data_IF_416602889224
#
_entry.id   IF_416602889224
#
_cell.length_a   1.000
_cell.length_b   1.000
_cell.length_c   1.000
_cell.angle_alpha   90.00
_cell.angle_beta   90.00
_cell.angle_gamma   90.00
#
_symmetry.space_group_name_H-M   'P 1'
#
loop_
_entity.id
_entity.type
_entity.pdbx_description
1 polymer ?
#
# COMPACT_ATOMS: atom_id res chain seq x y z
N UNK A 1 -26.13 18.30 -2.91
CA UNK A 1 -25.23 19.00 -2.17
C UNK A 1 -24.47 18.02 -1.52
N UNK A 2 -23.02 18.13 -2.30
CA UNK A 2 -21.98 17.00 -1.67
C UNK A 2 -21.85 17.12 -0.05
N UNK A 3 -21.92 16.30 1.18
CA UNK A 3 -21.58 16.09 2.12
C UNK A 3 -20.63 16.61 2.56
N UNK A 4 -20.15 17.59 3.37
CA UNK A 4 -19.09 18.47 3.63
C UNK A 4 -18.18 17.10 4.51
N UNK A 5 -17.68 16.76 3.94
CA UNK A 5 -16.48 15.55 4.61
C UNK A 5 -15.74 16.50 5.47
N UNK A 6 -15.53 15.99 6.70
CA UNK A 6 -14.40 16.79 7.82
C UNK A 6 -13.27 15.24 8.19
N UNK A 7 -11.86 15.78 6.82
CA UNK A 7 -11.22 15.13 7.28
C UNK A 7 -10.46 14.79 8.58
N UNK A 8 -10.50 15.65 9.45
CA UNK A 8 -10.01 15.08 11.03
C UNK A 8 -11.30 13.98 11.46
N UNK A 9 -12.17 13.52 11.13
CA UNK A 9 -12.85 12.64 11.38
C UNK A 9 -13.06 11.61 10.43
N UNK A 10 -12.43 11.32 9.55
CA UNK A 10 -12.55 10.06 8.76
C UNK A 10 -10.76 9.45 8.61
N UNK A 11 -9.65 10.51 8.61
CA UNK A 11 -8.61 10.07 8.44
C UNK A 11 -7.87 8.66 9.48
N UNK A 12 -7.66 7.59 8.93
CA UNK A 12 -7.14 6.35 9.07
C UNK A 12 -8.43 6.00 9.68
N UNK A 13 -9.61 5.72 9.47
CA UNK A 13 -10.84 5.37 9.66
C UNK A 13 -10.80 3.87 9.83
N UNK A 14 -10.56 3.84 8.40
CA UNK A 14 -9.96 2.05 8.03
C UNK A 14 -8.70 1.57 8.22
N UNK A 15 -8.06 2.12 9.80
CA UNK A 15 -6.25 1.70 9.50
C UNK A 15 -6.54 1.16 11.20
N UNK A 16 -5.98 0.10 11.35
CA UNK A 16 -5.56 -0.51 13.05
C UNK A 16 -4.79 0.24 13.63
N UNK A 17 -4.88 1.48 13.43
CA UNK A 17 -3.93 2.34 13.73
C UNK A 17 -3.73 2.43 15.59
N UNK A 18 -2.57 3.86 16.00
CA UNK A 18 -2.17 3.72 17.61
C UNK A 18 -3.56 3.65 18.71
N UNK A 19 -4.18 4.64 18.00
CA UNK A 19 -5.87 4.82 18.58
C UNK A 19 -6.67 3.73 18.81
N UNK A 20 -6.75 2.94 17.72
CA UNK A 20 -7.43 1.46 17.82
C UNK A 20 -6.63 0.50 18.33
N UNK A 21 -5.34 0.24 18.59
CA UNK A 21 -4.53 -1.04 19.07
C UNK A 21 -4.37 -0.11 20.75
N UNK A 22 -4.87 1.19 21.10
CA UNK A 22 -4.56 1.42 22.77
C UNK A 22 -5.93 1.06 23.21
N UNK A 23 -7.04 1.52 22.25
CA UNK A 23 -8.92 1.22 22.80
C UNK A 23 -8.84 -0.23 23.04
N UNK A 24 -8.03 -1.21 22.11
CA UNK A 24 -8.73 -2.65 21.93
C UNK A 24 -7.42 -3.48 22.50
N UNK A 25 -6.46 -3.60 22.64
CA UNK A 25 -5.17 -4.24 23.66
C UNK A 25 -5.48 -3.88 24.52
N UNK A 26 -5.31 -5.34 25.33
CA UNK A 26 -4.73 -5.42 26.58
C UNK A 26 -3.26 -4.00 27.39
N UNK A 27 -3.51 -3.41 27.66
CA UNK A 27 -2.70 -2.79 28.70
C UNK A 27 -0.98 -3.14 28.42
N UNK A 28 -1.22 -4.43 28.91
CA UNK A 28 0.24 -4.91 28.38
C UNK A 28 0.73 -5.39 27.43
N UNK A 29 -0.04 -5.93 26.69
CA UNK A 29 0.17 -6.60 25.09
C UNK A 29 0.44 -5.00 23.73
N UNK A 30 -0.55 -4.07 23.97
CA UNK A 30 -0.48 -2.86 23.66
C UNK A 30 1.25 -2.10 23.76
N UNK A 31 1.53 -2.09 25.09
CA UNK A 31 2.66 -1.77 25.76
C UNK A 31 4.19 -2.20 24.62
N UNK A 32 3.95 -3.42 24.61
CA UNK A 32 5.11 -4.60 24.58
C UNK A 32 4.71 -4.20 23.15
N UNK A 33 3.66 -3.90 22.00
CA UNK A 33 3.44 -4.46 20.35
C UNK A 33 3.87 -2.60 20.55
N UNK A 34 4.11 -1.56 20.97
CA UNK A 34 4.74 0.03 20.97
C UNK A 34 6.11 -0.21 20.99
N UNK A 35 6.74 -0.90 22.15
CA UNK A 35 8.25 -1.54 22.12
C UNK A 35 8.53 -1.64 20.91
N UNK A 36 7.85 -2.85 20.81
CA UNK A 36 8.41 -3.46 18.91
C UNK A 36 7.97 -3.12 17.69
N UNK A 37 7.31 -2.19 17.66
CA UNK A 37 7.07 -0.84 16.51
C UNK A 37 8.05 -0.13 17.09
N UNK A 38 8.80 0.86 17.80
CA UNK A 38 9.86 1.59 17.97
C UNK A 38 11.03 1.22 17.74
N UNK A 39 11.19 0.03 18.54
CA UNK A 39 12.32 -0.88 18.32
C UNK A 39 13.10 -1.41 16.83
N UNK A 40 11.75 -1.38 15.37
CA UNK A 40 11.86 -2.51 15.10
C UNK A 40 12.18 -3.42 14.80
N UNK A 41 11.35 -4.50 15.69
CA UNK A 41 11.73 -5.78 15.88
C UNK A 41 10.59 -6.74 15.30
N UNK A 42 10.52 -8.03 15.45
CA UNK A 42 9.73 -9.05 15.05
C UNK A 42 8.72 -8.97 15.74
N UNK A 43 7.49 -8.99 15.55
CA UNK A 43 6.27 -9.39 16.57
C UNK A 43 6.40 -11.02 17.48
N UNK A 44 6.43 -10.46 18.82
CA UNK A 44 6.25 -11.49 19.94
C UNK A 44 5.32 -12.34 19.85
N UNK A 45 5.94 -13.96 19.56
CA UNK A 45 5.08 -14.64 19.41
C UNK A 45 3.35 -14.81 20.77
N UNK A 46 4.58 -14.41 21.85
CA UNK A 46 3.67 -14.51 23.25
C UNK A 46 2.07 -13.22 23.17
N UNK A 47 1.95 -11.96 22.34
CA UNK A 47 1.80 -11.36 22.30
C UNK A 47 0.78 -11.40 20.88
N UNK A 48 1.05 -12.46 20.05
CA UNK A 48 0.58 -12.15 18.46
C UNK A 48 -0.88 -12.87 18.69
N UNK A 49 -1.36 -13.86 18.86
CA UNK A 49 -2.85 -14.29 19.22
C UNK A 49 -3.59 -13.30 19.68
N UNK A 50 -3.35 -12.44 20.57
CA UNK A 50 -3.99 -11.51 21.42
C UNK A 50 -4.39 -10.49 20.19
N UNK A 51 -2.98 -9.96 19.74
CA UNK A 51 -3.08 -9.25 18.72
C UNK A 51 -3.66 -9.48 17.48
N UNK A 52 -3.99 -10.42 16.83
CA UNK A 52 -4.29 -11.60 15.90
C UNK A 52 -6.09 -11.56 15.91
N UNK A 53 -6.49 -11.87 17.42
CA UNK A 53 -7.93 -11.89 17.93
C UNK A 53 -8.43 -10.15 17.60
N UNK A 54 -7.77 -9.29 18.44
CA UNK A 54 -8.37 -8.48 18.17
C UNK A 54 -8.13 -7.15 16.55
N UNK A 55 -7.37 -7.33 16.37
CA UNK A 55 -7.06 -7.02 14.68
C UNK A 55 -8.45 -7.57 13.74
N UNK A 56 -8.89 -8.86 13.89
CA UNK A 56 -10.10 -9.76 13.23
C UNK A 56 -11.07 -8.64 13.56
N UNK A 57 -11.24 -9.19 15.13
CA UNK A 57 -12.97 -8.38 15.52
C UNK A 57 -12.87 -6.93 14.99
N UNK A 58 -11.93 -6.25 14.61
CA UNK A 58 -11.82 -4.74 14.34
C UNK A 58 -12.20 -4.68 13.26
N UNK A 59 -11.72 -5.85 12.16
CA UNK A 59 -12.15 -6.33 10.95
C UNK A 59 -13.19 -6.59 10.82
N UNK A 60 -14.08 -7.23 11.49
CA UNK A 60 -15.37 -8.13 11.35
C UNK A 60 -16.11 -6.52 11.42
N UNK A 61 -15.93 -5.97 12.39
CA UNK A 61 -16.79 -4.61 12.70
C UNK A 61 -17.11 -3.97 11.67
N UNK A 62 -15.56 -3.85 11.01
CA UNK A 62 -15.62 -3.26 9.86
C UNK A 62 -16.43 -3.87 8.20
N UNK A 63 -16.92 -5.16 8.35
CA UNK A 63 -17.60 -5.35 7.77
C UNK A 63 -16.56 -6.52 6.61
N UNK A 64 -15.14 -6.46 7.00
CA UNK A 64 -14.42 -7.57 6.39
C UNK A 64 -14.66 -9.61 6.40
N UNK A 65 -14.55 -10.07 5.67
CA UNK A 65 -15.13 -11.31 5.77
C UNK A 65 -13.68 -11.96 5.20
N UNK A 66 -13.03 -11.30 5.01
CA UNK A 66 -11.51 -11.93 4.42
C UNK A 66 -9.96 -11.12 4.84
N UNK A 67 -9.13 -11.55 4.69
CA UNK A 67 -8.18 -11.13 4.75
C UNK A 67 -6.74 -11.26 3.64
N UNK A 68 -5.97 -10.62 3.83
CA UNK A 68 -4.90 -11.17 2.80
C UNK A 68 -3.32 -10.43 3.40
N UNK A 69 -2.21 -11.49 3.13
CA UNK A 69 -0.97 -11.05 3.12
C UNK A 69 -0.60 -10.40 2.18
N UNK A 70 -0.48 -8.72 2.79
CA UNK A 70 -0.30 -7.85 1.41
C UNK A 70 1.13 -7.40 1.37
N UNK A 71 1.57 -7.44 0.43
CA UNK A 71 2.84 -7.30 0.16
C UNK A 71 2.55 -6.79 -1.26
N UNK A 72 4.35 -6.29 -1.87
CA UNK A 72 4.97 -6.22 -3.18
C UNK A 72 5.50 -7.20 -3.68
N UNK A 73 5.55 -8.33 -4.68
CA UNK A 73 6.27 -9.34 -4.95
C UNK A 73 6.97 -8.23 -6.17
N UNK A 74 7.95 -9.60 -6.53
CA UNK A 74 9.36 -8.97 -7.67
C UNK A 74 8.96 -8.60 -8.61
N UNK A 75 7.58 -8.80 -9.32
CA UNK A 75 6.73 -8.58 -10.44
C UNK A 75 5.99 -7.10 -11.04
N UNK A 76 6.39 -6.29 -9.58
CA UNK A 76 6.06 -4.86 -9.50
C UNK A 76 4.69 -4.71 -9.18
N UNK A 77 3.32 -5.51 -9.01
CA UNK A 77 2.20 -5.63 -8.62
C UNK A 77 1.90 -5.86 -6.69
N UNK A 78 1.30 -5.57 -6.52
CA UNK A 78 0.79 -5.52 -4.71
C UNK A 78 0.25 -7.16 -5.10
N UNK A 79 0.56 -8.05 -4.79
CA UNK A 79 0.33 -9.68 -4.18
C UNK A 79 -0.93 -9.73 -3.33
N UNK A 80 -2.04 -10.06 -3.92
CA UNK A 80 -3.08 -10.69 -3.09
C UNK A 80 -3.34 -11.73 -2.95
N UNK A 81 -3.83 -12.54 -1.77
CA UNK A 81 -4.27 -14.10 -1.93
C UNK A 81 -5.56 -13.74 -0.73
N UNK A 82 -6.70 -13.79 -1.07
CA UNK A 82 -8.13 -13.63 -0.39
C UNK A 82 -8.16 -14.78 0.75
N UNK A 83 -7.87 -14.95 2.13
CA UNK A 83 -8.26 -16.45 2.90
C UNK A 83 -9.60 -15.74 3.72
N UNK A 84 -10.89 -16.33 3.84
CA UNK A 84 -12.03 -16.08 4.41
C UNK A 84 -11.29 -16.55 6.21
N UNK A 85 -11.74 -15.62 6.90
CA UNK A 85 -11.75 -16.12 8.48
C UNK A 85 -12.63 -17.46 9.33
N UNK A 86 -13.27 -17.69 7.90
CA UNK A 86 -14.37 -19.24 7.91
C UNK A 86 -13.43 -20.34 8.86
N UNK A 87 -13.84 -21.04 10.00
CA UNK A 87 -13.20 -22.17 10.10
C UNK A 87 -13.82 -23.32 9.61
N UNK A 88 -13.36 -24.45 9.75
CA UNK A 88 -14.37 -26.10 8.56
C UNK A 88 -15.85 -25.70 9.80
N UNK A 89 -16.48 -26.12 8.76
CA UNK A 89 -17.87 -26.62 9.89
C UNK A 89 -17.77 -27.32 10.96
N UNK A 90 -18.37 -26.74 12.07
CA UNK A 90 -18.69 -27.70 13.02
C UNK A 90 -19.71 -28.88 12.61
N UNK A 91 -19.95 -30.12 13.41
CA UNK A 91 -20.54 -31.15 13.44
C UNK A 91 -22.28 -30.73 13.64
N UNK A 92 -22.59 -28.95 13.96
CA UNK A 92 -23.71 -28.63 13.66
C UNK A 92 -24.17 -27.35 12.16
N UNK A 93 -22.90 -27.55 11.40
CA UNK A 93 -22.92 -27.18 10.55
C UNK A 93 -22.83 -25.77 10.66
N UNK A 94 -22.43 -25.09 11.47
CA UNK A 94 -21.96 -23.68 11.89
C UNK A 94 -20.31 -23.27 11.69
N UNK A 95 -19.74 -22.38 11.17
CA UNK A 95 -18.62 -22.34 11.08
C UNK A 95 -18.40 -21.05 11.97
N UNK A 96 -17.00 -20.70 12.78
CA UNK A 96 -16.28 -19.47 13.57
C UNK A 96 -15.49 -18.77 12.68
N UNK A 97 -15.48 -17.72 13.21
CA UNK A 97 -14.65 -16.51 12.60
C UNK A 97 -13.33 -16.87 13.19
N UNK A 98 -11.45 -17.21 12.71
CA UNK A 98 -10.53 -17.13 13.51
C UNK A 98 -9.93 -16.70 12.59
N UNK A 99 -8.77 -15.90 13.47
CA UNK A 99 -7.50 -15.68 13.23
C UNK A 99 -6.37 -15.67 13.63
N UNK A 100 -5.68 -16.42 13.36
CA UNK A 100 -4.58 -16.90 14.58
C UNK A 100 -3.40 -15.87 14.63
N UNK A 101 -2.24 -15.43 15.55
CA UNK A 101 -1.16 -15.03 15.57
C UNK A 101 0.14 -15.56 14.73
N UNK A 102 0.06 -16.80 14.13
CA UNK A 102 1.05 -17.73 13.39
C UNK A 102 0.85 -16.98 11.82
N UNK A 103 -0.15 -16.23 11.59
CA UNK A 103 -0.61 -15.70 10.55
C UNK A 103 -0.30 -14.45 10.57
N UNK A 104 -0.23 -13.45 11.33
CA UNK A 104 0.82 -12.87 11.61
C UNK A 104 2.10 -12.50 12.04
N UNK A 105 2.74 -13.60 12.64
CA UNK A 105 4.41 -14.14 12.55
C UNK A 105 4.49 -14.70 11.49
N UNK A 106 4.66 -15.73 11.02
CA UNK A 106 4.70 -16.57 10.10
C UNK A 106 3.55 -16.83 9.13
N UNK A 107 3.03 -16.70 8.58
CA UNK A 107 1.64 -16.95 7.46
C UNK A 107 2.62 -17.75 6.16
N UNK A 108 1.72 -18.88 5.66
CA UNK A 108 2.25 -19.72 5.25
C UNK A 108 1.76 -19.41 3.40
N UNK A 109 1.50 -18.19 2.86
CA UNK A 109 0.66 -18.11 2.06
C UNK A 109 1.26 -19.56 0.67
N UNK A 110 0.38 -19.90 -0.01
CA UNK A 110 0.53 -20.69 -1.17
C UNK A 110 1.46 -20.21 -2.01
N UNK A 111 2.69 -20.69 -2.06
CA UNK A 111 3.90 -20.11 -2.83
C UNK A 111 3.42 -20.51 -4.21
N UNK A 112 2.81 -21.34 -4.53
CA UNK A 112 2.58 -21.77 -6.28
C UNK A 112 1.09 -20.90 -6.87
N UNK A 113 0.56 -20.12 -5.89
CA UNK A 113 -0.23 -18.97 -6.05
C UNK A 113 0.70 -18.18 -6.19
N UNK A 114 1.59 -17.48 -6.32
CA UNK A 114 2.46 -16.31 -6.53
C UNK A 114 3.37 -16.36 -8.03
N UNK A 115 3.49 -15.21 -8.33
CA UNK A 115 4.44 -14.95 -9.51
C UNK A 115 5.77 -14.92 -9.23
N UNK A 116 6.35 -15.74 -9.12
CA UNK A 116 7.69 -16.05 -8.72
C UNK A 116 8.35 -16.18 -9.95
N UNK A 117 8.93 -14.75 -10.28
CA UNK A 117 10.05 -14.09 -11.27
C UNK A 117 10.43 -15.53 -12.05
N UNK A 118 10.29 -16.31 -12.63
CA UNK A 118 10.62 -17.28 -13.70
C UNK A 118 11.13 -18.53 -13.49
N UNK A 119 11.91 -19.15 -14.02
CA UNK A 119 11.44 -20.96 -14.39
C UNK A 119 11.93 -21.60 -12.76
N UNK A 120 12.09 -21.13 -11.48
CA UNK A 120 12.69 -21.13 -10.56
C UNK A 120 11.35 -21.46 -9.99
N UNK A 121 10.70 -22.53 -10.02
CA UNK A 121 9.51 -22.87 -9.66
C UNK A 121 9.15 -23.00 -8.24
N UNK A 122 7.98 -23.38 -7.76
CA UNK A 122 7.17 -22.61 -7.18
C UNK A 122 7.83 -23.46 -5.91
N UNK A 123 8.69 -24.52 -5.55
CA UNK A 123 9.16 -24.83 -4.74
C UNK A 123 10.17 -23.97 -4.14
N UNK A 124 11.23 -23.37 -4.98
CA UNK A 124 12.01 -22.07 -4.47
C UNK A 124 11.27 -20.92 -3.89
N UNK A 125 9.72 -20.66 -4.67
CA UNK A 125 9.21 -19.53 -3.88
C UNK A 125 8.27 -19.99 -2.77
N UNK A 126 8.28 -21.14 -2.13
CA UNK A 126 7.86 -21.28 -0.91
C UNK A 126 8.50 -20.68 0.15
N UNK A 127 7.74 -20.22 1.24
CA UNK A 127 8.71 -19.32 2.14
C UNK A 127 7.16 -19.16 3.20
N UNK A 128 7.53 -18.19 3.81
CA UNK A 128 6.54 -17.20 4.90
C UNK A 128 6.04 -15.86 4.70
N UNK A 129 4.97 -15.24 5.21
CA UNK A 129 5.10 -13.84 5.25
C UNK A 129 5.41 -13.67 6.68
N UNK A 130 5.34 -12.34 7.25
CA UNK A 130 5.51 -11.81 8.80
C UNK A 130 5.35 -10.17 8.61
N UNK A 131 4.49 -10.15 9.70
CA UNK A 131 4.05 -8.81 9.49
C UNK A 131 4.89 -7.56 9.88
N UNK A 132 4.90 -6.61 9.20
CA UNK A 132 5.82 -5.66 9.47
C UNK A 132 4.89 -4.65 10.30
N UNK A 133 5.07 -4.80 11.87
CA UNK A 133 4.65 -4.26 12.55
C UNK A 133 4.47 -2.70 12.51
N UNK A 134 5.59 -2.32 12.16
CA UNK A 134 6.06 -0.48 11.15
C UNK A 134 4.93 -0.18 10.55
N UNK A 135 3.71 -0.97 10.02
CA UNK A 135 3.05 -0.66 8.81
C UNK A 135 2.08 -1.08 9.14
N UNK A 136 1.05 -0.37 9.34
CA UNK A 136 -0.16 -0.63 10.49
C UNK A 136 -1.52 -0.96 9.15
N UNK A 137 -1.90 -2.37 9.49
CA UNK A 137 -3.26 -3.32 8.76
C UNK A 137 -4.11 -2.24 8.65
N UNK A 138 -4.72 -2.20 7.66
CA UNK A 138 -5.93 -1.74 6.88
C UNK A 138 -6.96 -2.34 6.36
N UNK A 139 -8.11 -2.00 6.30
CA UNK A 139 -9.54 -2.30 5.92
C UNK A 139 -9.98 -1.55 4.38
N UNK A 140 -9.40 -2.51 3.64
CA UNK A 140 -9.97 -2.03 1.78
C UNK A 140 -11.42 -2.62 1.66
N UNK A 141 -11.84 -1.48 1.01
CA UNK A 141 -13.01 -1.72 0.31
C UNK A 141 -13.21 -1.75 -1.27
N UNK A 142 -13.51 -2.87 -1.90
CA UNK A 142 -13.35 -3.20 -3.44
C UNK A 142 -14.69 -3.69 -3.87
N UNK A 143 -14.33 -4.34 -5.00
CA UNK A 143 -15.93 -4.83 -5.66
C UNK A 143 -16.11 -6.33 -4.99
N UNK A 144 -14.89 -6.92 -4.24
CA UNK A 144 -14.95 -7.85 -3.37
C UNK A 144 -15.72 -8.18 -2.09
N UNK A 145 -15.95 -6.54 -1.94
CA UNK A 145 -16.47 -6.19 -0.21
C UNK A 145 -15.29 -5.61 0.76
N UNK A 146 -14.91 -5.74 2.04
CA UNK A 146 -13.86 -5.50 2.62
C UNK A 146 -13.06 -6.85 3.14
N UNK A 147 -12.03 -6.01 2.92
CA UNK A 147 -10.80 -7.15 2.99
C UNK A 147 -9.87 -7.01 4.29
N UNK A 148 -9.18 -7.40 5.34
CA UNK A 148 -8.35 -7.27 6.00
C UNK A 148 -7.00 -7.06 5.21
N UNK A 149 -6.40 -6.22 4.85
CA UNK A 149 -5.26 -6.18 4.55
C UNK A 149 -3.71 -5.96 5.27
N UNK A 150 -2.96 -6.88 5.25
CA UNK A 150 -1.91 -7.09 6.91
C UNK A 150 -0.35 -6.56 5.96
N UNK A 151 0.05 -5.40 5.69
CA UNK A 151 1.37 -5.37 5.40
C UNK A 151 2.47 -5.92 5.87
N UNK A 152 3.40 -7.39 5.17
CA UNK A 152 4.03 -7.96 4.97
C UNK A 152 5.06 -8.17 4.38
N UNK A 153 6.37 -8.85 5.03
CA UNK A 153 7.72 -9.05 4.47
C UNK A 153 7.24 -10.52 4.29
N UNK A 154 7.74 -10.93 2.95
CA UNK A 154 7.56 -12.51 2.18
C UNK A 154 8.98 -12.69 2.39
N UNK A 155 9.64 -14.22 2.55
CA UNK A 155 10.49 -14.55 2.34
C UNK A 155 10.71 -15.81 2.50
N UNK A 156 11.94 -16.35 1.64
CA UNK A 156 11.97 -17.96 1.66
C UNK A 156 12.47 -18.29 3.20
N UNK A 157 11.99 -20.34 3.40
CA UNK A 157 12.46 -20.50 4.43
C UNK A 157 14.31 -20.58 5.01
N UNK A 158 14.84 -19.96 3.67
CA UNK A 158 16.36 -20.01 4.69
C UNK A 158 16.85 -18.09 4.52
N UNK A 159 15.44 -17.37 4.28
CA UNK A 159 15.97 -15.85 4.43
C UNK A 159 15.76 -15.05 3.46
N UNK A 160 16.02 -15.64 2.00
CA UNK A 160 15.86 -14.91 0.56
C UNK A 160 14.80 -14.34 0.70
N UNK A 161 14.76 -12.97 0.07
CA UNK A 161 13.78 -12.03 0.00
C UNK A 161 12.95 -12.66 -1.06
N UNK A 162 11.65 -12.78 -1.35
CA UNK A 162 10.82 -13.34 -2.69
C UNK A 162 9.75 -11.87 -2.88
N UNK A 163 9.99 -11.18 -2.13
CA UNK A 163 9.27 -9.66 -2.46
C UNK A 163 10.53 -8.49 -2.64
N UNK A 164 9.97 -7.38 -2.78
CA UNK A 164 10.65 -6.09 -2.64
C UNK A 164 10.60 -5.41 -1.01
N UNK A 165 9.79 -5.54 -0.09
CA UNK A 165 9.64 -4.92 1.35
C UNK A 165 11.13 -5.63 1.64
N UNK A 166 11.27 -6.83 2.18
CA UNK A 166 12.26 -7.25 2.68
C UNK A 166 13.72 -6.45 2.02
N UNK A 167 14.20 -6.39 0.82
CA UNK A 167 15.76 -5.72 0.45
C UNK A 167 15.57 -4.80 1.40
N UNK A 168 14.15 -4.08 1.23
CA UNK A 168 13.88 -2.18 2.09
C UNK A 168 14.18 -2.10 3.19
N UNK A 169 13.64 -2.95 4.01
CA UNK A 169 13.92 -3.65 5.58
C UNK A 169 14.92 -3.32 5.93
N UNK A 170 15.75 -4.70 5.23
CA UNK A 170 16.93 -4.49 5.24
C UNK A 170 18.25 -3.35 4.96
N UNK A 171 17.82 -3.16 4.17
CA UNK A 171 18.83 -1.49 4.03
C UNK A 171 18.59 -0.59 4.61
N UNK A 172 16.96 -0.30 5.42
CA UNK A 172 17.08 0.48 6.61
C UNK A 172 17.68 0.06 7.94
N UNK A 173 17.66 -1.14 7.65
CA UNK A 173 18.74 -1.85 8.98
C UNK A 173 19.92 -1.36 8.61
N UNK A 174 20.24 -1.73 7.70
CA UNK A 174 22.14 -1.19 7.50
C UNK A 174 22.15 0.08 7.71
N UNK A 175 21.77 1.04 7.05
CA UNK A 175 21.90 2.34 7.07
C UNK A 175 21.76 3.13 8.15
N UNK A 176 20.83 2.13 9.57
CA UNK A 176 20.58 2.81 10.87
C UNK A 176 22.07 2.27 11.12
N UNK A 177 22.23 1.61 11.48
CA UNK A 177 23.83 0.97 11.95
C UNK A 177 24.67 1.87 11.54
N UNK A 178 24.66 2.02 10.33
CA UNK A 178 26.28 2.79 9.82
C UNK A 178 25.76 4.51 10.16
N UNK A 179 24.77 5.09 9.97
CA UNK A 179 24.41 5.97 10.67
C UNK A 179 24.58 6.92 12.11
N UNK A 180 24.17 5.65 12.88
CA UNK A 180 24.63 5.57 14.23
C UNK A 180 25.85 5.50 14.47
N UNK A 181 27.08 4.93 13.64
CA UNK A 181 28.44 5.29 13.84
C UNK A 181 28.79 6.16 13.46
N UNK A 182 28.27 6.93 12.61
CA UNK A 182 28.58 8.44 11.79
C UNK A 182 28.46 9.22 13.31
N UNK A 183 27.12 9.04 14.02
CA UNK A 183 26.96 10.17 14.89
C UNK A 183 27.65 9.85 16.25
N UNK A 184 27.95 8.97 16.35
CA UNK A 184 28.93 8.74 17.47
C UNK A 184 30.26 9.11 17.41
N UNK A 185 30.87 9.11 16.41
CA UNK A 185 32.14 10.19 16.15
C UNK A 185 31.79 11.49 15.93
N UNK A 186 30.25 11.86 16.18
CA UNK A 186 30.16 13.74 16.40
C UNK A 186 29.45 13.87 17.68
N UNK A 187 30.17 12.68 18.59
CA UNK A 187 30.17 12.78 20.05
C UNK A 187 28.39 12.91 20.57
N UNK A 188 27.59 12.09 19.91
CA UNK A 188 26.02 12.04 20.18
C UNK A 188 25.71 10.49 20.57
N UNK A 189 25.65 10.28 21.86
CA UNK A 189 25.28 9.24 22.69
C UNK A 189 23.92 8.51 23.04
N UNK A 190 22.93 9.67 22.96
CA UNK A 190 21.71 9.26 23.23
C UNK A 190 20.80 8.88 21.70
N UNK A 191 21.03 9.05 21.04
CA UNK A 191 20.16 8.23 19.98
C UNK A 191 20.39 6.62 19.67
N UNK A 192 19.53 6.12 19.65
CA UNK A 192 19.16 4.67 19.44
C UNK A 192 19.05 4.15 18.20
N UNK A 193 18.45 5.41 17.64
CA UNK A 193 17.52 4.60 15.80
C UNK A 193 17.82 5.51 14.97
N UNK A 194 18.14 5.38 13.60
CA UNK A 194 18.01 6.45 12.47
C UNK A 194 17.09 5.75 11.72
N UNK A 195 16.10 6.60 11.25
CA UNK A 195 15.22 6.07 9.89
C UNK A 195 15.63 7.40 8.80
N UNK A 196 15.35 6.31 7.59
CA UNK A 196 15.38 7.62 5.85
C UNK A 196 13.58 7.84 6.03
N UNK A 197 13.54 8.98 5.51
CA UNK A 197 12.22 9.07 5.63
C UNK A 197 12.03 9.33 3.95
N UNK A 198 11.04 9.05 3.34
CA UNK A 198 10.78 9.66 2.10
C UNK A 198 9.45 10.40 1.40
N UNK A 199 9.05 11.35 0.86
CA UNK A 199 7.94 11.72 0.22
C UNK A 199 7.87 11.47 -1.58
N UNK A 200 7.38 10.26 -1.74
CA UNK A 200 6.58 10.04 -2.85
C UNK A 200 5.71 11.08 -3.66
N UNK A 201 6.47 11.48 -4.67
CA UNK A 201 5.49 12.26 -5.64
C UNK A 201 4.80 11.09 -6.64
N UNK A 202 3.70 10.88 -6.95
CA UNK A 202 2.94 10.03 -8.04
C UNK A 202 2.63 10.56 -8.90
N UNK A 203 3.16 11.07 -9.88
CA UNK A 203 2.69 11.77 -11.10
C UNK A 203 2.06 9.91 -11.88
N UNK A 204 0.74 10.63 -13.04
CA UNK A 204 0.04 9.46 -13.23
C UNK A 204 -1.01 10.65 -14.50
N UNK A 205 -1.53 9.73 -15.52
CA UNK A 205 -1.90 10.11 -16.29
C UNK A 205 -3.45 9.48 -16.72
N UNK A 206 -4.45 10.78 -17.12
CA UNK A 206 -5.93 9.96 -16.42
C UNK A 206 -6.57 10.28 -18.46
N UNK A 207 -6.97 9.55 -18.78
CA UNK A 207 -7.51 9.29 -20.08
C UNK A 207 -9.11 8.60 -19.91
N UNK A 208 -9.94 9.25 -21.03
CA UNK A 208 -11.20 8.84 -20.79
C UNK A 208 -11.06 7.43 -21.23
N UNK A 209 -11.94 6.57 -20.21
CA UNK A 209 -12.45 4.79 -20.31
C UNK A 209 -12.80 4.60 -21.55
N UNK A 210 -13.82 5.19 -22.36
CA UNK A 210 -14.09 4.38 -23.42
C UNK A 210 -13.08 5.26 -25.00
N UNK A 211 -12.31 5.73 -24.97
CA UNK A 211 -10.83 6.08 -25.24
C UNK A 211 -9.69 5.01 -25.58
N UNK A 212 -9.70 4.71 -23.91
CA UNK A 212 -8.83 3.53 -23.84
C UNK A 212 -8.94 2.34 -23.91
N UNK A 213 -10.31 1.61 -23.77
CA UNK A 213 -10.96 0.40 -24.65
C UNK A 213 -10.80 0.45 -26.17
N UNK A 214 -10.77 1.75 -26.78
CA UNK A 214 -10.47 1.20 -28.32
C UNK A 214 -8.86 1.47 -28.72
N UNK A 215 -7.87 1.20 -27.43
CA UNK A 215 -6.61 1.24 -27.97
C UNK A 215 -5.64 0.02 -27.20
N UNK A 216 -5.49 -1.06 -27.97
CA UNK A 216 -5.05 -2.34 -27.48
C UNK A 216 -3.41 -1.82 -26.64
N UNK A 217 -2.45 -1.23 -27.60
CA UNK A 217 -1.30 -0.89 -26.63
C UNK A 217 -1.65 -0.40 -25.43
N UNK A 218 -2.41 0.44 -25.31
CA UNK A 218 -2.14 0.68 -24.03
C UNK A 218 -3.26 -0.47 -22.96
N UNK A 219 -3.85 -1.15 -23.31
CA UNK A 219 -4.48 -2.31 -22.39
C UNK A 219 -3.49 -3.20 -22.18
N UNK A 220 -2.38 -3.50 -22.75
CA UNK A 220 -1.58 -4.74 -23.31
C UNK A 220 -0.47 -4.55 -22.46
N UNK A 221 -0.08 -3.14 -23.39
CA UNK A 221 1.38 -2.82 -22.84
C UNK A 221 1.62 -1.52 -21.41
N UNK A 222 0.50 -1.08 -21.38
CA UNK A 222 0.71 0.39 -20.58
C UNK A 222 0.84 1.96 -21.26
N UNK A 223 1.39 1.46 -22.16
CA UNK A 223 2.01 2.77 -23.10
C UNK A 223 1.49 2.67 -24.79
N UNK A 224 1.57 3.95 -25.15
CA UNK A 224 1.43 4.11 -26.86
C UNK A 224 2.48 2.93 -27.56
N UNK A 225 2.33 2.00 -28.34
CA UNK A 225 3.11 1.60 -29.44
C UNK A 225 3.43 2.28 -30.96
N UNK A 226 2.50 2.62 -31.37
CA UNK A 226 2.31 3.12 -32.51
C UNK A 226 1.35 4.46 -32.34
N UNK A 227 1.10 5.47 -33.54
CA UNK A 227 0.33 6.38 -33.64
C UNK A 227 1.59 7.72 -33.62
N UNK A 228 0.51 8.84 -34.13
CA UNK A 228 1.14 10.13 -34.28
C UNK A 228 1.63 11.21 -32.76
N UNK A 229 2.52 11.91 -33.15
CA UNK A 229 2.27 12.64 -32.32
C UNK A 229 0.82 13.25 -31.51
N UNK A 230 0.84 13.84 -30.23
CA UNK A 230 -0.29 14.61 -30.02
C UNK A 230 0.35 16.04 -30.62
N UNK A 231 -1.23 16.70 -31.10
CA UNK A 231 -0.98 17.99 -31.92
C UNK A 231 -0.69 19.08 -30.75
N UNK A 232 -0.53 18.57 -29.36
CA UNK A 232 -0.26 19.72 -28.44
C UNK A 232 0.64 18.81 -27.81
N UNK A 233 1.47 19.36 -27.17
CA UNK A 233 2.83 19.31 -26.39
C UNK A 233 3.00 19.89 -24.96
N UNK A 234 4.44 20.57 -24.73
CA UNK A 234 4.14 21.02 -23.22
C UNK A 234 4.76 22.37 -23.31
N UNK A 235 4.00 23.08 -24.28
CA UNK A 235 4.70 24.46 -24.80
C UNK A 235 3.99 25.26 -24.09
N UNK A 236 5.02 26.03 -23.47
CA UNK A 236 4.65 26.84 -22.62
C UNK A 236 4.62 26.63 -21.16
N UNK A 237 4.50 25.30 -20.68
CA UNK A 237 3.84 24.57 -19.69
C UNK A 237 2.28 25.17 -19.24
N UNK A 238 1.85 25.16 -20.53
CA UNK A 238 0.34 25.43 -20.10
C UNK A 238 -0.68 24.52 -19.45
N UNK A 239 -0.15 23.48 -19.63
CA UNK A 239 -0.99 22.22 -18.73
C UNK A 239 -0.68 22.48 -17.20
N UNK A 240 0.70 22.72 -16.82
CA UNK A 240 1.26 22.57 -15.39
C UNK A 240 0.51 23.62 -14.66
N UNK A 241 0.43 25.09 -15.55
CA UNK A 241 -0.44 26.53 -14.74
C UNK A 241 -1.70 26.00 -14.83
N UNK A 242 -2.05 25.33 -15.55
CA UNK A 242 -3.61 25.65 -16.05
C UNK A 242 -4.93 25.06 -14.79
N UNK A 243 -5.81 25.63 -15.72
CA UNK A 243 -7.14 25.01 -13.78
C UNK A 243 -7.12 23.83 -14.31
N UNK A 244 -7.44 22.80 -12.83
CA UNK A 244 -7.94 21.76 -13.07
C UNK A 244 -9.55 21.64 -13.74
N UNK A 245 -9.54 20.90 -14.34
CA UNK A 245 -10.96 20.56 -14.83
C UNK A 245 -11.85 19.92 -14.13
N UNK A 246 -13.23 20.33 -14.21
CA UNK A 246 -14.30 19.54 -13.36
C UNK A 246 -13.76 18.35 -13.19
N UNK A 247 -14.29 18.06 -14.10
CA UNK A 247 -14.31 16.11 -14.39
C UNK A 247 -12.84 15.67 -13.50
N UNK A 248 -12.11 16.28 -13.46
CA UNK A 248 -10.42 15.54 -12.62
C UNK A 248 -10.32 16.48 -11.56
N UNK A 249 -10.93 17.80 -10.97
CA UNK A 249 -11.35 18.11 -9.58
C UNK A 249 -12.12 17.00 -8.96
N UNK A 250 -13.11 16.42 -9.16
CA UNK A 250 -13.97 15.36 -9.00
C UNK A 250 -13.91 14.43 -8.24
N UNK A 251 -12.53 13.54 -9.37
CA UNK A 251 -11.80 12.61 -9.39
C UNK A 251 -10.82 12.80 -8.18
N UNK A 252 -10.24 13.73 -8.47
CA UNK A 252 -9.11 14.10 -7.20
C UNK A 252 -9.66 13.83 -5.85
N UNK A 253 -10.95 14.95 -5.88
CA UNK A 253 -11.44 14.84 -4.38
C UNK A 253 -11.72 12.87 -3.64
N UNK A 254 -12.21 12.66 -4.82
CA UNK A 254 -12.57 11.22 -4.28
C UNK A 254 -11.68 10.55 -4.08
N UNK A 255 -10.49 10.29 -4.61
CA UNK A 255 -9.00 10.31 -4.41
C UNK A 255 -8.30 10.61 -3.03
N UNK A 256 -8.66 11.69 -2.62
CA UNK A 256 -8.33 11.95 -1.34
C UNK A 256 -9.05 11.46 -0.16
N UNK A 257 -10.61 11.57 -0.41
CA UNK A 257 -11.24 11.23 0.81
C UNK A 257 -10.82 9.52 0.80
N UNK A 258 -10.85 8.79 -0.04
CA UNK A 258 -10.57 7.47 0.15
C UNK A 258 -8.96 6.65 0.91
N UNK A 259 -8.12 7.68 0.31
CA UNK A 259 -6.71 7.48 0.50
C UNK A 259 -6.50 8.08 2.41
N UNK A 260 -7.33 9.50 2.77
CA UNK A 260 -7.26 9.78 3.97
C UNK A 260 -8.36 8.50 5.04
N UNK A 261 -8.94 7.89 4.66
CA UNK A 261 -9.62 6.69 5.28
C UNK A 261 -8.66 5.87 5.33
N UNK A 262 -7.67 5.13 4.32
CA UNK A 262 -6.78 4.19 4.49
C UNK A 262 -5.64 5.53 5.18
N UNK A 263 -5.56 6.17 5.73
CA UNK A 263 -4.54 6.68 6.39
C UNK A 263 -3.05 7.35 5.87
N UNK A 264 -3.52 7.36 4.22
CA UNK A 264 -2.57 8.17 3.60
C UNK A 264 -3.21 9.40 3.71
N UNK A 265 -1.52 10.26 4.52
CA UNK A 265 -1.49 11.72 4.24
C UNK A 265 -1.57 12.56 3.10
N UNK A 266 -2.47 11.87 2.19
CA UNK A 266 -2.64 12.63 0.43
C UNK A 266 -2.75 14.70 0.73
N UNK A 267 -2.02 15.52 0.51
CA UNK A 267 -1.91 16.65 0.59
C UNK A 267 -2.09 17.69 -0.54
N UNK A 268 -0.96 17.39 -1.41
CA UNK A 268 -1.66 17.91 -2.59
C UNK A 268 -1.88 17.21 -3.88
N UNK A 269 -2.30 17.76 -4.92
CA UNK A 269 -2.86 17.62 -6.38
C UNK A 269 -3.14 18.30 -7.34
N UNK A 270 -2.24 18.38 -8.27
CA UNK A 270 -2.20 19.62 -9.40
C UNK A 270 -1.83 18.89 -11.07
N UNK A 271 -2.02 19.58 -11.96
CA UNK A 271 -1.62 19.32 -13.60
C UNK A 271 -0.05 19.14 -12.99
N UNK A 272 0.38 18.38 -13.62
CA UNK A 272 2.09 17.93 -14.36
C UNK A 272 1.61 18.64 -15.75
N UNK A 273 3.22 18.62 -16.22
CA UNK A 273 3.67 19.37 -17.46
C UNK A 273 3.54 18.79 -18.60
N UNK A 274 3.17 17.35 -18.56
CA UNK A 274 2.65 16.69 -19.96
C UNK A 274 0.60 16.82 -19.52
N UNK A 275 0.05 16.85 -21.36
CA UNK A 275 -1.27 16.95 -21.33
C UNK A 275 -1.60 16.04 -20.83
N UNK A 276 -3.01 15.98 -19.87
CA UNK A 276 -3.54 14.95 -19.44
C UNK A 276 -3.02 14.05 -17.98
N UNK A 277 -1.39 14.50 -17.45
CA UNK A 277 -0.87 14.67 -16.52
C UNK A 277 -0.78 14.96 -15.39
N UNK A 278 -1.79 14.41 -13.99
CA UNK A 278 -1.14 14.98 -12.50
C UNK A 278 -0.28 14.02 -11.58
N UNK A 279 -0.04 14.85 -10.89
CA UNK A 279 0.67 14.50 -9.19
C UNK A 279 -0.49 14.42 -8.19
N UNK A 280 0.10 13.16 -7.46
CA UNK A 280 -0.38 13.44 -5.96
C UNK A 280 0.72 13.54 -5.16
N UNK A 281 0.95 14.02 -4.19
CA UNK A 281 2.30 14.28 -3.22
C UNK A 281 1.23 14.27 -1.81
N UNK A 282 1.27 13.04 -0.91
CA UNK A 282 1.67 12.73 0.49
C UNK A 282 2.22 13.62 1.52
N UNK A 283 2.33 13.59 2.41
CA UNK A 283 3.23 14.14 3.17
C UNK A 283 4.18 12.77 3.65
N UNK A 284 5.55 13.40 3.41
CA UNK A 284 6.96 12.28 3.88
C UNK A 284 6.57 11.39 4.92
N UNK A 285 6.95 9.91 5.32
CA UNK A 285 6.77 9.31 6.01
C UNK A 285 8.05 8.74 6.23
N UNK A 286 8.44 7.43 7.45
CA UNK A 286 9.29 6.73 7.14
C UNK A 286 9.12 5.39 6.41
N UNK A 287 10.40 5.49 5.23
CA UNK A 287 10.51 4.78 4.11
C UNK A 287 9.61 3.23 3.50
N UNK A 288 9.53 2.54 4.81
CA UNK A 288 9.05 1.40 4.44
C UNK A 288 7.11 2.01 4.42
N UNK A 289 7.10 2.98 5.39
CA UNK A 289 5.58 3.21 5.22
C UNK A 289 5.36 4.01 4.17
N UNK A 290 6.03 4.96 3.51
CA UNK A 290 5.73 5.57 2.42
C UNK A 290 5.50 4.71 1.04
N UNK A 291 6.54 3.83 0.87
CA UNK A 291 6.63 3.19 0.01
C UNK A 291 4.99 2.31 0.14
N UNK A 292 4.65 1.34 0.98
CA UNK A 292 3.30 1.22 1.27
C UNK A 292 2.33 2.07 0.56
N UNK A 293 2.31 3.34 1.56
CA UNK A 293 1.77 4.34 0.72
C UNK A 293 1.21 4.67 -0.49
N UNK A 294 2.25 4.60 -1.72
CA UNK A 294 2.31 4.54 -2.68
C UNK A 294 2.12 3.61 -3.72
N UNK A 295 1.76 2.61 -3.02
CA UNK A 295 1.09 1.12 -3.40
C UNK A 295 -0.42 1.55 -3.23
N UNK A 296 -0.66 1.83 -2.51
CA UNK A 296 -2.34 2.29 -1.62
C UNK A 296 -2.61 3.49 -2.41
N UNK A 297 -1.67 4.39 -2.83
CA UNK A 297 -2.28 5.96 -3.93
C UNK A 297 -2.53 5.18 -5.55
N UNK A 298 -1.60 4.03 -5.51
CA UNK A 298 -1.29 3.63 -7.02
C UNK A 298 -2.62 2.65 -7.19
N UNK A 299 -3.14 1.87 -6.21
CA UNK A 299 -4.56 1.20 -6.52
C UNK A 299 -5.86 2.19 -6.45
N UNK A 300 -6.01 2.93 -5.46
CA UNK A 300 -6.84 3.72 -5.46
C UNK A 300 -6.76 4.43 -6.24
N UNK A 301 -5.97 5.27 -7.19
CA UNK A 301 -5.90 5.99 -8.35
C UNK A 301 -6.50 5.11 -9.43
N UNK A 302 -6.27 3.51 -9.45
CA UNK A 302 -6.92 3.21 -10.43
C UNK A 302 -8.28 3.01 -10.57
N UNK A 303 -8.75 2.60 -9.09
CA UNK A 303 -10.25 2.41 -8.26
C UNK A 303 -11.09 3.48 -8.89
N UNK A 304 -10.33 4.34 -8.59
CA UNK A 304 -11.45 5.74 -8.48
C UNK A 304 -11.48 6.60 -10.00
N UNK A 305 -10.41 6.22 -11.09
CA UNK A 305 -10.72 6.53 -12.06
C UNK A 305 -11.57 5.88 -13.06
N UNK A 306 -11.44 4.80 -12.72
CA UNK A 306 -13.10 3.78 -13.24
C UNK A 306 -14.53 3.94 -12.81
N UNK A 307 -14.65 4.66 -11.68
CA UNK A 307 -15.47 4.99 -11.14
C UNK A 307 -16.24 6.45 -12.05
N UNK A 308 -14.91 7.40 -11.97
CA UNK A 308 -15.45 8.72 -13.24
C UNK A 308 -15.25 8.56 -14.23
N UNK A 309 -15.52 7.12 -14.82
CA UNK A 309 -15.53 6.77 -16.27
C UNK A 309 -14.11 7.14 -16.92
N UNK A 310 -12.92 7.03 -16.03
CA UNK A 310 -11.69 7.54 -16.92
C UNK A 310 -10.64 6.11 -16.43
N UNK A 311 -9.63 6.30 -17.12
CA UNK A 311 -8.68 5.41 -16.77
C UNK A 311 -7.06 5.96 -16.79
N UNK A 312 -6.67 5.36 -15.78
CA UNK A 312 -5.23 5.99 -15.01
C UNK A 312 -4.01 5.42 -15.38
N UNK A 313 -3.48 5.64 -16.57
CA UNK A 313 -2.21 4.77 -16.50
C UNK A 313 -1.19 5.27 -16.11
N UNK A 314 -0.65 4.12 -15.55
CA UNK A 314 1.20 4.27 -14.43
C UNK A 314 1.97 4.01 -14.50
N UNK A 315 2.42 3.89 -16.09
CA UNK A 315 3.74 3.17 -17.06
C UNK A 315 4.11 4.54 -17.06
N UNK A 316 5.62 4.18 -17.17
CA UNK A 316 6.84 5.26 -16.85
C UNK A 316 6.86 6.38 -17.66
N UNK A 317 6.38 5.32 -18.90
CA UNK A 317 6.32 6.68 -20.11
C UNK A 317 4.98 6.47 -21.00
N UNK A 318 3.79 6.58 -20.84
CA UNK A 318 2.76 5.50 -21.44
C UNK A 318 2.11 6.55 -23.16
N UNK A 319 3.18 8.07 -23.23
CA UNK A 319 3.37 8.38 -24.52
C UNK A 319 4.93 9.11 -24.82
N UNK A 320 5.00 8.39 -25.83
CA UNK A 320 6.36 9.20 -26.22
C UNK A 320 6.55 10.91 -26.32
N UNK A 321 7.94 11.24 -26.33
CA UNK A 321 8.13 12.37 -26.65
C UNK A 321 7.54 13.60 -25.47
N UNK A 322 6.70 13.35 -24.58
CA UNK A 322 6.10 14.11 -23.51
C UNK A 322 7.03 13.71 -21.81
N UNK A 323 6.48 13.66 -20.78
CA UNK A 323 6.85 14.10 -19.50
C UNK A 323 6.09 12.15 -19.00
N UNK A 324 6.37 11.39 -18.23
CA UNK A 324 6.84 10.48 -17.71
C UNK A 324 5.45 10.56 -16.69
N UNK A 325 5.14 8.96 -15.82
CA UNK A 325 4.46 8.87 -14.80
C UNK A 325 5.55 8.50 -14.05
N UNK A 326 5.89 8.69 -12.94
CA UNK A 326 6.62 8.80 -12.11
C UNK A 326 6.67 7.78 -10.94
#
# INVERSE_FOLDING_TARGET
MSEYVKVSEIFGENVFNDSVMRERLPKKVYAELKKTIEEGKDLDPAIADVIAHEMKEWAIEKGATHYTHWFQPLTGVTAEKHDSFITAPMPNGKVLMSFSGKELIKGEPDASSFPSGGLRATFEARGYTAWDCTSPAFVRYDAAGAILCIPTAFCSYKGEALDQKTPLLRSMQAINKQALRVLRLFGNTTSKKVTPSVGPEQEYFLVDRQKYLQREDLIFAGRTLFGAMPPKGQELEDHYFGTIRQRIASFMKDVNEELWKLGVPAKTQHNEVAPAQHELAPIYAECNVAVDHNHIIMTTLKKVACQHGLYCLLHEKPFAGVNGSG
#
